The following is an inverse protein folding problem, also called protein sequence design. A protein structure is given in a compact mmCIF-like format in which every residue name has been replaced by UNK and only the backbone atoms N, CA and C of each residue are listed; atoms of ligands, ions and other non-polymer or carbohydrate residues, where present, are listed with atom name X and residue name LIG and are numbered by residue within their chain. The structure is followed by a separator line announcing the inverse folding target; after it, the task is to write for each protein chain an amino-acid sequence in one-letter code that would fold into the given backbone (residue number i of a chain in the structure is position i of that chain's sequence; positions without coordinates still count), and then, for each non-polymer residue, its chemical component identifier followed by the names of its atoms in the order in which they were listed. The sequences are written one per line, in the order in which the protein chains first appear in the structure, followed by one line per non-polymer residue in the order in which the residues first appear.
data_IF_717113636912
#
_entry.id   IF_717113636912
#
_cell.length_a   1.000
_cell.length_b   1.000
_cell.length_c   1.000
_cell.angle_alpha   90.00
_cell.angle_beta   90.00
_cell.angle_gamma   90.00
#
_symmetry.space_group_name_H-M   'P 1'
#
loop_
_entity.id
_entity.type
_entity.pdbx_description
1 polymer ?
#
# COMPACT_ATOMS: atom_id res chain seq x y z
N UNK A 1 -17.78 -5.53 -27.73
CA UNK A 1 -17.05 -4.19 -27.49
C UNK A 1 -16.93 -4.12 -25.97
N UNK A 2 -16.03 -4.60 -25.67
CA UNK A 2 -15.52 -4.61 -23.94
C UNK A 2 -15.18 -2.68 -23.65
N UNK A 3 -16.03 -2.03 -23.03
CA UNK A 3 -15.89 -0.90 -22.77
C UNK A 3 -14.50 -0.69 -21.58
N UNK A 4 -13.43 -0.95 -21.93
CA UNK A 4 -12.43 -0.51 -21.03
C UNK A 4 -11.86 0.52 -20.25
N UNK A 5 -12.83 0.97 -19.80
CA UNK A 5 -12.86 2.62 -19.12
C UNK A 5 -13.50 2.72 -17.59
N UNK A 6 -11.98 2.70 -17.21
CA UNK A 6 -12.32 3.02 -15.68
C UNK A 6 -12.40 1.19 -14.97
N UNK A 7 -11.32 1.21 -14.48
CA UNK A 7 -11.39 -0.07 -13.32
C UNK A 7 -12.37 0.53 -12.08
N UNK A 8 -13.34 0.41 -11.59
CA UNK A 8 -14.13 0.59 -10.29
C UNK A 8 -13.47 0.57 -9.13
N UNK A 9 -13.46 1.29 -8.33
CA UNK A 9 -12.81 1.66 -7.01
C UNK A 9 -12.97 0.21 -6.32
N UNK A 10 -14.51 -0.08 -6.23
CA UNK A 10 -14.35 -1.10 -5.04
C UNK A 10 -13.14 -2.76 -6.06
N UNK A 11 -13.08 -2.34 -6.89
CA UNK A 11 -12.22 -3.91 -7.55
C UNK A 11 -10.64 -3.67 -6.94
N UNK A 12 -10.37 -2.36 -7.53
CA UNK A 12 -8.74 -1.78 -7.03
C UNK A 12 -8.79 -1.90 -5.10
N UNK A 13 -9.77 -1.63 -4.61
CA UNK A 13 -10.03 -2.32 -3.19
C UNK A 13 -9.99 -3.85 -2.77
N UNK A 14 -10.02 -5.02 -3.60
CA UNK A 14 -10.50 -5.85 -3.99
C UNK A 14 -8.79 -6.88 -4.34
N UNK A 15 -8.57 -5.78 -4.72
CA UNK A 15 -7.17 -6.46 -5.49
C UNK A 15 -5.88 -6.06 -4.79
N UNK A 16 -6.32 -4.71 -3.95
CA UNK A 16 -5.06 -4.15 -2.68
C UNK A 16 -4.81 -5.13 -1.80
N UNK A 17 -6.96 -5.00 -1.20
CA UNK A 17 -6.57 -6.35 -0.23
C UNK A 17 -6.19 -7.50 -0.40
N UNK A 18 -6.56 -8.19 -1.29
CA UNK A 18 -5.63 -9.61 -1.68
C UNK A 18 -4.17 -9.35 -1.82
N UNK A 19 -3.76 -8.63 -2.42
CA UNK A 19 -2.14 -8.17 -2.16
C UNK A 19 -1.83 -8.44 -0.90
N UNK A 20 -2.37 -8.05 -0.19
CA UNK A 20 -1.62 -7.63 1.54
C UNK A 20 -1.46 -9.01 1.90
N UNK A 21 -2.65 -9.74 1.80
CA UNK A 21 -3.33 -10.79 2.77
C UNK A 21 -3.09 -12.19 2.15
N UNK A 22 -2.82 -12.49 1.10
CA UNK A 22 -2.68 -13.74 0.06
C UNK A 22 -3.85 -14.58 0.25
N UNK A 23 -5.08 -13.50 -0.06
CA UNK A 23 -6.12 -14.28 0.37
C UNK A 23 -7.59 -13.77 -0.70
N UNK A 24 -7.66 -14.56 -2.09
CA UNK A 24 -8.71 -14.07 -2.96
C UNK A 24 -10.13 -14.52 -2.29
N UNK A 25 -10.34 -14.57 -1.04
CA UNK A 25 -11.62 -14.73 -0.65
C UNK A 25 -12.39 -13.73 0.06
N UNK A 26 -12.39 -12.55 -0.84
CA UNK A 26 -13.34 -11.97 -1.28
C UNK A 26 -14.55 -11.82 -2.03
N UNK A 27 -15.54 -11.53 -0.82
CA UNK A 27 -17.48 -12.57 -2.06
C UNK A 27 -17.32 -11.02 -3.12
N UNK A 28 -16.74 -10.20 -3.45
CA UNK A 28 -16.64 -9.47 -4.52
C UNK A 28 -15.89 -10.29 -5.67
N UNK A 29 -15.11 -10.76 -5.99
CA UNK A 29 -14.41 -11.66 -6.73
C UNK A 29 -15.23 -13.05 -7.30
N UNK A 30 -15.76 -13.08 -6.09
CA UNK A 30 -16.99 -14.20 -6.30
C UNK A 30 -17.78 -13.57 -7.72
N UNK A 31 -18.46 -12.56 -7.23
CA UNK A 31 -19.29 -12.08 -8.31
C UNK A 31 -19.12 -10.89 -9.19
N UNK A 32 -17.85 -10.43 -9.26
CA UNK A 32 -17.43 -8.98 -10.26
C UNK A 32 -16.64 -9.85 -11.61
N UNK A 33 -17.04 -9.53 -12.66
CA UNK A 33 -16.87 -10.19 -14.29
C UNK A 33 -15.27 -9.55 -14.70
N UNK A 34 -15.17 -8.25 -14.01
CA UNK A 34 -13.67 -7.92 -13.89
C UNK A 34 -13.00 -8.44 -13.00
N UNK A 35 -13.27 -8.29 -11.92
CA UNK A 35 -11.95 -9.01 -10.84
C UNK A 35 -11.82 -11.09 -11.67
N UNK A 36 -12.83 -11.41 -11.87
CA UNK A 36 -12.70 -12.60 -12.37
C UNK A 36 -11.88 -12.74 -13.70
N UNK A 37 -12.02 -11.89 -14.69
CA UNK A 37 -11.08 -12.04 -15.59
C UNK A 37 -9.76 -11.46 -15.42
N UNK A 38 -9.55 -10.50 -14.57
CA UNK A 38 -8.23 -10.27 -14.26
C UNK A 38 -7.60 -11.57 -13.53
N UNK A 39 -8.05 -12.37 -12.53
CA UNK A 39 -7.45 -13.21 -11.84
C UNK A 39 -7.43 -14.52 -12.92
N UNK A 40 -8.18 -14.63 -13.62
CA UNK A 40 -7.88 -16.02 -14.71
C UNK A 40 -7.06 -15.22 -15.87
N UNK A 41 -6.62 -13.58 -15.96
CA UNK A 41 -5.73 -13.83 -16.84
C UNK A 41 -4.16 -13.75 -15.88
N UNK A 42 -4.17 -13.40 -14.64
CA UNK A 42 -2.93 -13.71 -13.59
C UNK A 42 -2.77 -15.08 -13.56
N UNK A 43 -3.69 -16.42 -13.12
CA UNK A 43 -3.27 -17.62 -13.36
C UNK A 43 -2.96 -17.73 -14.79
N UNK A 44 -3.17 -17.86 -15.35
CA UNK A 44 -2.87 -17.71 -16.97
C UNK A 44 -1.14 -17.66 -17.18
N UNK A 45 -1.05 -16.26 -16.61
CA UNK A 45 0.47 -15.97 -16.55
C UNK A 45 1.21 -16.76 -16.20
N UNK A 46 0.48 -17.18 -14.77
CA UNK A 46 1.43 -17.96 -13.40
C UNK A 46 1.63 -19.33 -14.13
N UNK A 47 0.69 -20.14 -14.66
CA UNK A 47 0.51 -21.04 -15.07
C UNK A 47 1.99 -21.01 -16.68
N UNK A 48 1.88 -20.61 -17.60
CA UNK A 48 2.66 -20.40 -18.18
C UNK A 48 4.25 -20.15 -17.81
N UNK A 49 4.35 -19.37 -16.73
CA UNK A 49 5.78 -19.20 -15.94
C UNK A 49 6.13 -20.02 -15.41
N UNK A 50 5.46 -20.96 -14.82
CA UNK A 50 6.15 -22.47 -14.24
C UNK A 50 5.96 -23.44 -15.50
N UNK A 51 5.49 -23.23 -16.72
CA UNK A 51 5.96 -24.18 -17.65
C UNK A 51 6.98 -24.22 -18.47
N UNK A 52 7.41 -22.73 -18.26
CA UNK A 52 8.55 -22.00 -19.36
C UNK A 52 9.79 -22.03 -18.55
N UNK A 53 9.59 -21.70 -16.93
CA UNK A 53 10.72 -22.20 -16.31
C UNK A 53 11.57 -23.34 -15.98
N UNK A 54 11.15 -24.35 -16.31
CA UNK A 54 12.13 -25.69 -16.22
C UNK A 54 12.95 -25.76 -18.01
N UNK A 55 12.60 -25.31 -18.63
CA UNK A 55 13.39 -25.18 -20.38
C UNK A 55 14.56 -24.46 -20.22
N UNK A 56 14.45 -23.09 -18.93
CA UNK A 56 15.35 -22.53 -19.13
C UNK A 56 16.39 -22.41 -17.76
N UNK A 57 16.35 -23.83 -16.86
CA UNK A 57 17.13 -23.70 -15.50
C UNK A 57 17.87 -24.23 -15.96
N UNK A 58 19.55 -23.49 -15.73
CA UNK A 58 20.47 -23.67 -16.01
C UNK A 58 20.99 -24.69 -14.26
N UNK A 59 22.05 -25.46 -14.86
CA UNK A 59 21.99 -26.27 -13.60
C UNK A 59 22.51 -25.37 -12.34
N UNK A 60 22.21 -25.63 -11.15
CA UNK A 60 22.26 -24.88 -9.70
C UNK A 60 23.18 -24.55 -10.17
N UNK A 61 24.33 -24.04 -9.36
CA UNK A 61 26.06 -24.60 -8.78
C UNK A 61 25.81 -24.94 -7.14
N UNK A 62 26.97 -26.05 -7.23
CA UNK A 62 26.92 -26.84 -6.00
C UNK A 62 27.14 -25.71 -4.74
N UNK A 63 27.55 -24.41 -5.20
CA UNK A 63 28.14 -23.57 -4.33
C UNK A 63 27.16 -23.15 -3.74
N UNK A 64 25.87 -22.76 -4.41
CA UNK A 64 24.99 -21.40 -4.59
C UNK A 64 24.29 -21.35 -2.99
N UNK A 65 23.96 -22.71 -2.71
CA UNK A 65 23.72 -22.35 -1.42
C UNK A 65 24.63 -21.37 -0.68
N UNK A 66 25.82 -21.91 -0.61
CA UNK A 66 26.80 -21.32 0.68
C UNK A 66 27.38 -20.13 0.00
N UNK A 67 26.88 -19.76 -1.32
CA UNK A 67 27.08 -18.03 -1.18
C UNK A 67 26.00 -17.27 -0.73
N UNK A 68 24.48 -17.46 -1.31
CA UNK A 68 23.54 -17.31 -0.37
C UNK A 68 23.98 -16.73 1.12
N UNK A 69 24.22 -18.04 1.64
CA UNK A 69 24.38 -17.90 3.40
C UNK A 69 25.52 -17.50 3.49
N UNK A 70 26.48 -17.15 2.69
CA UNK A 70 27.61 -15.94 2.82
C UNK A 70 27.28 -14.50 2.83
N UNK A 71 26.46 -14.52 1.48
CA UNK A 71 25.68 -12.82 1.36
C UNK A 71 25.23 -12.93 2.24
N UNK A 72 24.13 -13.46 3.17
CA UNK A 72 23.24 -13.57 4.34
C UNK A 72 23.73 -13.07 5.40
N UNK A 73 24.92 -13.71 5.53
CA UNK A 73 25.91 -13.32 7.04
C UNK A 73 26.56 -12.25 7.27
N UNK A 74 26.85 -11.51 5.92
CA UNK A 74 27.51 -10.61 5.62
C UNK A 74 27.25 -9.74 5.70
N UNK A 75 25.27 -9.87 5.09
CA UNK A 75 24.41 -8.26 4.44
C UNK A 75 23.57 -8.33 6.44
N UNK A 76 23.74 -9.10 6.91
CA UNK A 76 22.91 -9.60 8.33
C UNK A 76 23.70 -8.11 9.15
N UNK A 77 22.98 -7.35 9.32
CA UNK A 77 23.69 -6.20 10.28
C UNK A 77 23.67 -6.73 11.40
N UNK A 78 25.69 -7.16 11.38
CA UNK A 78 26.28 -6.84 12.75
C UNK A 78 25.22 -6.68 13.65
N UNK A 79 24.90 -7.35 14.67
CA UNK A 79 24.11 -6.67 15.78
C UNK A 79 25.20 -5.66 16.78
N UNK A 80 24.99 -4.37 16.64
CA UNK A 80 25.73 -3.50 17.30
C UNK A 80 25.52 -3.97 18.49
N UNK A 81 26.76 -4.10 19.58
CA UNK A 81 26.77 -4.47 20.75
C UNK A 81 26.28 -3.13 21.49
N UNK A 82 24.76 -3.18 21.70
CA UNK A 82 24.18 -2.36 22.63
C UNK A 82 24.67 -2.58 23.68
N UNK A 83 25.49 -1.67 24.04
CA UNK A 83 25.48 -1.51 25.80
C UNK A 83 24.23 -0.84 26.24
N UNK A 84 23.48 -1.90 26.81
CA UNK A 84 22.04 -2.14 27.33
C UNK A 84 21.46 -0.50 27.79
N UNK A 85 20.61 0.20 26.85
CA UNK A 85 20.53 1.74 27.63
C UNK A 85 19.32 0.96 28.37
N UNK A 86 19.44 1.92 29.99
CA UNK A 86 18.42 1.30 30.73
C UNK A 86 16.84 1.10 30.03
N UNK A 87 15.97 0.22 30.46
CA UNK A 87 14.79 0.12 29.95
C UNK A 87 13.87 1.60 30.39
N UNK A 88 13.36 1.86 29.79
CA UNK A 88 12.52 3.34 29.62
C UNK A 88 10.89 3.06 29.39
N UNK A 89 10.32 3.47 30.17
CA UNK A 89 8.66 2.61 30.14
C UNK A 89 8.33 3.72 28.96
N UNK A 90 8.82 4.00 27.86
CA UNK A 90 7.76 4.99 27.15
C UNK A 90 7.24 4.10 25.81
N UNK A 91 7.78 2.48 26.17
CA UNK A 91 7.36 1.41 25.04
C UNK A 91 5.85 1.33 25.07
N UNK A 92 5.09 1.02 25.67
CA UNK A 92 3.44 1.13 25.94
C UNK A 92 3.06 2.24 25.46
N UNK A 93 3.18 3.41 25.25
CA UNK A 93 2.47 4.22 24.18
C UNK A 93 2.27 4.06 22.59
N UNK A 94 2.70 2.99 22.30
CA UNK A 94 2.73 3.36 20.65
C UNK A 94 1.69 2.40 20.47
N UNK A 95 0.63 1.27 20.97
CA UNK A 95 -0.29 0.60 20.72
C UNK A 95 -1.63 1.17 20.48
N UNK A 96 -1.87 2.40 21.02
CA UNK A 96 -3.01 3.18 21.12
C UNK A 96 -3.22 3.57 19.45
N UNK A 97 -2.62 4.35 18.65
CA UNK A 97 -3.36 4.87 17.54
C UNK A 97 -3.96 3.85 16.21
N UNK A 98 -3.65 2.21 16.81
CA UNK A 98 -3.80 1.78 15.33
C UNK A 98 -5.71 0.96 16.32
N UNK A 99 -5.96 1.12 17.37
CA UNK A 99 -6.83 1.03 18.35
C UNK A 99 -8.11 1.56 18.14
N UNK A 100 -8.09 3.33 17.54
CA UNK A 100 -8.44 4.35 16.86
C UNK A 100 -9.29 4.39 16.19
N UNK A 101 -8.41 4.10 15.25
CA UNK A 101 -8.57 4.09 13.57
C UNK A 101 -9.72 2.72 13.58
N UNK A 102 -9.11 1.55 13.89
CA UNK A 102 -9.98 0.58 13.85
C UNK A 102 -11.48 0.53 14.31
N UNK A 103 -11.60 1.47 15.68
CA UNK A 103 -12.71 1.59 16.28
C UNK A 103 -13.56 3.08 15.38
N UNK A 104 -12.94 3.23 14.90
CA UNK A 104 -13.94 4.66 14.08
C UNK A 104 -14.42 3.56 12.75
N UNK A 105 -13.73 2.78 12.33
CA UNK A 105 -14.16 1.85 11.19
C UNK A 105 -15.05 1.07 11.71
N UNK A 106 -15.48 0.56 12.68
CA UNK A 106 -16.01 -0.46 13.57
C UNK A 106 -17.59 0.51 13.79
N UNK A 107 -17.45 1.78 14.02
CA UNK A 107 -19.44 2.68 14.34
C UNK A 107 -19.62 3.04 13.20
N UNK A 108 -19.06 3.42 11.77
CA UNK A 108 -19.29 3.45 10.69
C UNK A 108 -20.08 2.00 9.92
N UNK A 109 -19.32 1.03 10.36
CA UNK A 109 -20.29 0.00 9.93
C UNK A 109 -21.52 -0.16 10.74
N UNK A 110 -21.55 -0.01 11.85
CA UNK A 110 -22.53 -0.59 12.49
C UNK A 110 -23.50 0.49 12.85
N UNK A 111 -23.51 1.37 12.02
CA UNK A 111 -24.95 2.36 11.75
C UNK A 111 -26.29 1.37 11.58
N UNK A 112 -26.83 1.22 12.30
CA UNK A 112 -28.40 0.45 11.29
C UNK A 112 -28.70 1.55 10.97
N UNK A 113 -29.51 0.90 9.78
CA UNK A 113 -30.85 2.00 9.56
C UNK A 113 -31.76 1.61 10.37
N UNK A 114 -31.75 2.78 11.30
CA UNK A 114 -32.89 2.62 12.19
C UNK A 114 -33.68 3.50 11.78
N UNK A 115 -34.56 3.69 10.18
CA UNK A 115 -35.30 4.10 9.95
C UNK A 115 -36.58 2.88 9.15
N UNK A 116 -36.71 2.60 10.01
CA UNK A 116 -38.21 1.63 10.12
C UNK A 116 -38.79 2.60 11.06
N UNK A 117 -39.76 3.69 11.28
CA UNK A 117 -40.96 3.57 10.26
C UNK A 117 -41.58 4.65 9.82
N UNK A 118 -41.14 5.26 9.07
CA UNK A 118 -42.11 6.09 7.98
C UNK A 118 -43.15 5.80 7.11
N UNK A 119 -44.36 5.30 7.49
CA UNK A 119 -45.76 5.05 6.88
C UNK A 119 -45.53 6.52 5.67
N UNK A 120 -44.92 6.13 4.98
CA UNK A 120 -45.07 7.20 3.61
C UNK A 120 -46.43 6.75 2.39
N UNK A 121 -47.09 7.65 3.09
CA UNK A 121 -48.07 7.57 1.91
C UNK A 121 -47.66 7.33 0.25
N UNK A 122 -47.75 6.49 -1.08
CA UNK A 122 -47.22 5.69 -1.78
C UNK A 122 -47.31 6.99 -3.00
N UNK A 123 -48.27 7.67 -2.76
CA UNK A 123 -49.10 8.19 -4.14
C UNK A 123 -48.44 9.88 -4.14
N UNK A 124 -47.31 10.68 -3.40
CA UNK A 124 -47.17 11.52 -3.51
C UNK A 124 -45.15 11.53 -4.05
N UNK A 125 -45.37 11.69 -5.66
CA UNK A 125 -44.13 12.12 -6.19
C UNK A 125 -43.36 13.13 -6.03
N UNK A 126 -42.75 13.55 -4.82
CA UNK A 126 -42.24 14.76 -4.33
C UNK A 126 -40.84 14.97 -5.14
N UNK A 127 -40.92 15.29 -6.10
CA UNK A 127 -39.66 16.10 -6.63
C UNK A 127 -38.72 17.35 -5.56
N UNK A 128 -37.97 16.08 -5.38
CA UNK A 128 -36.76 16.81 -4.48
C UNK A 128 -35.85 17.60 -5.18
N UNK A 129 -36.37 18.80 -5.20
CA UNK A 129 -35.52 19.92 -5.99
C UNK A 129 -34.76 20.13 -5.23
N UNK A 130 -33.31 19.95 -5.54
CA UNK A 130 -32.37 20.22 -5.03
C UNK A 130 -31.69 21.30 -5.52
N UNK A 131 -31.79 22.44 -4.84
CA UNK A 131 -31.32 23.82 -5.44
C UNK A 131 -30.15 23.41 -5.53
N UNK A 132 -29.62 24.18 -6.64
CA UNK A 132 -27.85 24.25 -6.90
C UNK A 132 -27.18 24.97 -5.89
N UNK A 133 -28.09 25.88 -5.11
CA UNK A 133 -27.47 26.76 -3.78
C UNK A 133 -27.05 25.82 -2.59
N UNK A 134 -27.86 24.70 -2.45
CA UNK A 134 -27.77 23.93 -1.06
C UNK A 134 -26.16 22.96 -1.21
N UNK A 135 -26.43 22.64 -2.52
CA UNK A 135 -24.91 21.66 -3.28
C UNK A 135 -23.58 22.78 -3.20
N UNK A 136 -23.91 24.05 -3.23
CA UNK A 136 -22.67 24.94 -3.21
C UNK A 136 -22.29 25.31 -1.86
N UNK A 137 -23.18 25.76 -0.77
CA UNK A 137 -23.05 25.50 0.69
C UNK A 137 -22.46 23.96 0.89
N UNK A 138 -22.91 23.29 0.71
CA UNK A 138 -22.84 22.04 1.04
C UNK A 138 -21.23 21.69 0.59
N UNK A 139 -20.70 21.98 -0.22
CA UNK A 139 -19.07 21.68 -0.78
C UNK A 139 -18.48 22.72 -0.58
N UNK A 140 -18.91 24.10 0.22
CA UNK A 140 -18.16 25.05 0.78
C UNK A 140 -18.07 24.60 2.41
N UNK A 141 -18.67 24.07 3.52
CA UNK A 141 -19.10 23.58 4.65
C UNK A 141 -18.12 22.43 4.77
N UNK A 142 -18.23 21.30 3.33
CA UNK A 142 -17.18 20.02 3.14
C UNK A 142 -15.72 20.35 3.83
N UNK A 143 -15.28 21.68 2.34
CA UNK A 143 -13.94 22.10 2.21
C UNK A 143 -13.31 22.91 3.44
N UNK A 144 -14.16 23.78 4.19
CA UNK A 144 -13.75 24.67 5.22
C UNK A 144 -13.92 23.08 6.47
N UNK A 145 -14.49 22.68 6.54
CA UNK A 145 -14.25 20.93 7.79
C UNK A 145 -12.78 20.48 7.48
N UNK A 146 -12.66 19.88 5.98
CA UNK A 146 -11.64 19.65 5.80
C UNK A 146 -10.07 20.56 6.20
N UNK A 147 -9.77 21.09 5.56
CA UNK A 147 -8.98 22.20 6.05
C UNK A 147 -8.82 22.58 7.54
N UNK A 148 -10.13 22.70 8.52
CA UNK A 148 -10.10 23.29 9.74
C UNK A 148 -9.29 21.63 10.20
N UNK A 149 -9.58 20.54 9.91
CA UNK A 149 -9.11 18.95 10.05
C UNK A 149 -8.05 18.66 10.26
N UNK A 150 -7.67 19.35 8.86
CA UNK A 150 -6.09 19.15 8.16
C UNK A 150 -5.19 19.72 8.88
N UNK A 151 -5.77 21.29 9.26
CA UNK A 151 -4.76 21.94 9.90
C UNK A 151 -4.61 21.81 11.37
N UNK A 152 -6.00 21.50 12.14
CA UNK A 152 -6.15 20.68 13.93
C UNK A 152 -4.95 19.35 13.38
N UNK A 153 -4.62 17.82 12.58
CA UNK A 153 -4.25 17.05 12.79
C UNK A 153 -3.17 17.34 12.36
N UNK A 154 -2.45 18.09 11.29
CA UNK A 154 -1.31 17.94 10.26
C UNK A 154 -0.05 18.14 11.31
N UNK A 155 -0.06 19.22 12.52
CA UNK A 155 1.38 19.33 13.59
C UNK A 155 1.27 17.98 14.58
N UNK A 156 0.26 17.38 14.96
CA UNK A 156 0.45 16.14 15.73
C UNK A 156 1.14 15.15 14.65
N UNK A 157 0.36 15.04 13.77
CA UNK A 157 0.79 13.62 12.71
C UNK A 157 2.25 14.09 12.29
N UNK A 158 2.63 15.50 12.12
CA UNK A 158 3.99 15.29 11.89
C UNK A 158 4.97 14.49 12.68
N UNK A 159 4.76 15.29 14.02
CA UNK A 159 5.68 15.14 15.35
C UNK A 159 5.65 13.54 15.32
N UNK A 160 4.21 12.96 15.03
CA UNK A 160 4.35 11.28 15.16
C UNK A 160 4.79 10.92 14.08
N UNK A 161 4.65 11.27 12.85
CA UNK A 161 5.86 10.75 12.30
C UNK A 161 7.11 10.81 11.87
N UNK A 162 7.67 11.79 12.27
CA UNK A 162 8.74 12.05 12.66
C UNK A 162 9.80 11.30 13.88
N UNK A 163 8.83 10.92 14.34
CA UNK A 163 9.27 9.86 15.83
C UNK A 163 8.94 8.35 15.21
N UNK A 164 7.92 7.98 14.47
CA UNK A 164 7.71 6.84 13.88
C UNK A 164 8.95 5.95 13.56
N UNK A 165 9.15 4.86 14.11
CA UNK A 165 10.34 3.83 14.19
C UNK A 165 10.12 3.18 12.23
N UNK A 166 8.64 3.19 11.93
CA UNK A 166 8.43 2.33 10.37
C UNK A 166 8.84 3.00 9.63
N UNK A 167 8.78 4.67 9.94
CA UNK A 167 9.38 5.78 9.05
C UNK A 167 10.41 5.88 9.06
N UNK A 168 11.18 5.40 9.94
CA UNK A 168 12.90 4.81 10.09
C UNK A 168 13.14 4.05 8.96
N UNK A 169 12.14 2.47 9.85
CA UNK A 169 12.98 1.59 9.05
C UNK A 169 12.68 1.31 7.73
N UNK A 170 11.19 2.07 7.15
CA UNK A 170 11.17 2.32 5.56
C UNK A 170 12.16 2.73 5.12
N UNK A 171 12.53 3.69 5.42
CA UNK A 171 13.47 4.55 4.87
C UNK A 171 15.48 3.69 4.93
N UNK A 172 15.29 2.91 5.99
CA UNK A 172 16.96 1.82 5.96
C UNK A 172 16.00 0.92 4.49
N UNK A 173 15.18 0.48 4.62
CA UNK A 173 14.47 -0.61 3.63
C UNK A 173 14.90 0.31 2.05
N UNK A 174 14.93 0.90 1.90
CA UNK A 174 14.33 1.68 0.50
C UNK A 174 16.01 2.35 0.39
N UNK A 175 16.87 2.65 1.54
CA UNK A 175 18.56 2.91 1.50
C UNK A 175 18.88 1.54 0.64
N UNK A 176 18.62 0.86 1.26
CA UNK A 176 19.61 -0.72 1.06
C UNK A 176 18.70 -1.60 -0.05
N UNK A 177 17.61 -1.02 -0.56
CA UNK A 177 17.15 -1.46 -2.14
C UNK A 177 17.93 -0.65 -2.82
N UNK A 178 17.97 0.58 -2.49
CA UNK A 178 18.88 1.53 -3.53
C UNK A 178 20.46 0.89 -3.79
N UNK A 179 21.22 1.00 -2.64
CA UNK A 179 21.89 0.46 -2.66
C UNK A 179 22.04 -0.91 -3.30
N UNK A 180 21.74 -2.44 -2.93
CA UNK A 180 21.26 -3.33 -4.13
C UNK A 180 21.38 -3.08 -5.73
N UNK A 181 20.42 -2.55 -6.02
CA UNK A 181 20.25 -2.05 -6.99
C UNK A 181 21.31 -1.32 -7.42
N UNK A 182 22.12 -0.31 -7.08
CA UNK A 182 23.31 -0.17 -7.15
C UNK A 182 24.52 -0.94 -7.48
N UNK A 183 24.81 -1.82 -6.72
CA UNK A 183 25.40 -3.41 -6.59
C UNK A 183 24.90 -3.99 -7.92
N UNK A 184 23.71 -4.59 -8.12
CA UNK A 184 23.86 -4.83 -9.52
C UNK A 184 23.83 -4.34 -11.13
N UNK A 185 23.55 -3.16 -10.88
CA UNK A 185 23.62 -2.25 -12.27
C UNK A 185 25.34 -2.57 -12.19
N UNK A 186 25.93 -2.21 -11.15
CA UNK A 186 27.85 -2.26 -11.46
C UNK A 186 28.48 -3.19 -11.82
N UNK A 187 27.80 -4.50 -11.29
CA UNK A 187 27.94 -6.10 -12.14
C UNK A 187 27.66 -6.73 -12.92
N UNK A 188 26.05 -6.30 -13.27
CA UNK A 188 25.48 -6.83 -14.34
C UNK A 188 25.50 -5.83 -15.60
N UNK A 189 25.77 -4.80 -15.26
CA UNK A 189 25.29 -3.91 -16.48
C UNK A 189 26.61 -3.75 -17.55
N UNK A 190 26.41 -3.20 -18.96
CA UNK A 190 27.89 -3.13 -19.75
C UNK A 190 27.90 -1.64 -19.13
N UNK A 191 29.64 -0.99 -18.79
CA UNK A 191 29.78 -0.05 -18.70
C UNK A 191 29.52 1.17 -19.02
N UNK A 192 29.13 1.15 -20.19
CA UNK A 192 28.33 2.33 -20.86
C UNK A 192 27.27 2.48 -20.89
N UNK A 193 26.12 1.98 -20.18
CA UNK A 193 25.07 1.54 -19.06
C UNK A 193 24.56 2.16 -18.02
N UNK A 194 25.89 2.06 -17.04
CA UNK A 194 26.41 2.23 -15.65
C UNK A 194 26.35 3.67 -16.04
N UNK A 195 27.41 4.27 -17.13
CA UNK A 195 28.04 5.67 -16.82
C UNK A 195 26.20 7.07 -17.46
N UNK A 196 25.49 6.30 -18.21
CA UNK A 196 24.20 6.92 -18.41
C UNK A 196 23.30 6.70 -17.09
N UNK A 197 23.51 5.95 -16.54
CA UNK A 197 22.57 5.71 -14.92
C UNK A 197 23.15 6.69 -14.07
N UNK A 198 24.40 6.86 -14.00
CA UNK A 198 25.14 7.82 -12.89
C UNK A 198 24.70 9.28 -13.34
N UNK A 199 24.81 9.58 -14.50
CA UNK A 199 24.28 10.97 -15.09
C UNK A 199 23.13 11.59 -14.67
N UNK A 200 22.26 10.39 -14.62
CA UNK A 200 21.07 11.02 -14.12
C UNK A 200 20.71 10.88 -13.05
N UNK A 201 21.13 9.89 -11.92
CA UNK A 201 20.71 9.89 -10.24
C UNK A 201 21.59 11.39 -9.98
N UNK A 202 22.27 12.11 -10.45
CA UNK A 202 23.18 12.87 -9.99
C UNK A 202 23.43 14.24 -10.75
N UNK A 203 22.57 14.79 -11.53
CA UNK A 203 22.66 15.89 -12.53
C UNK A 203 23.83 17.28 -11.73
N UNK A 204 24.33 17.20 -10.65
CA UNK A 204 24.78 18.36 -9.97
C UNK A 204 26.54 17.96 -10.01
N UNK A 205 27.24 16.66 -10.48
CA UNK A 205 28.45 16.26 -10.84
C UNK A 205 29.05 16.75 -12.08
N UNK A 206 29.34 17.68 -12.28
CA UNK A 206 29.34 18.19 -13.76
C UNK A 206 30.91 19.07 -13.51
#
# INVERSE_FOLDING_TARGET
MNTHGKTRFACRVARIRDAMTGSRASGHIAHCADCQAYYRADDNLTSQLRHTAPKQLQPTPDDLAQRIARAVRQTAPQPAHRRSPALSWTALAGFGAVAVVALSFFIVRQSPTKNATQTANINQPSALTISPADVTELVENVDSLRTRLVASVKPTAETLVEKNPLTQELNSVRADARTALGFLALNFLPSDSARQLESRIDPTRS
#
